data_IF_064325404824
#
_entry.id   IF_064325404824
#
_cell.length_a   1.000
_cell.length_b   1.000
_cell.length_c   1.000
_cell.angle_alpha   90.00
_cell.angle_beta   90.00
_cell.angle_gamma   90.00
#
_symmetry.space_group_name_H-M   'P 1'
#
loop_
_entity.id
_entity.type
_entity.pdbx_description
1 polymer ?
#
# COMPACT_ATOMS: atom_id res chain seq x y z
N UNK A 1 -20.25 -25.68 -22.99
CA UNK A 1 -19.53 -25.06 -22.22
C UNK A 1 -20.91 -23.91 -21.45
N UNK A 2 -21.44 -24.68 -20.23
CA UNK A 2 -22.47 -23.86 -19.76
C UNK A 2 -22.24 -22.81 -19.14
N UNK A 3 -22.48 -21.75 -19.43
CA UNK A 3 -22.63 -19.88 -18.37
C UNK A 3 -23.18 -20.52 -16.85
N UNK A 4 -22.25 -19.95 -15.78
CA UNK A 4 -23.22 -19.95 -15.04
C UNK A 4 -24.39 -18.97 -14.52
N UNK A 5 -25.22 -19.37 -14.33
CA UNK A 5 -26.68 -18.30 -14.21
C UNK A 5 -26.26 -17.19 -12.84
N UNK A 6 -26.36 -16.24 -13.16
CA UNK A 6 -26.08 -15.31 -11.71
C UNK A 6 -26.87 -15.30 -10.57
N UNK A 7 -26.82 -15.37 -9.34
CA UNK A 7 -27.53 -15.70 -8.23
C UNK A 7 -28.75 -14.70 -7.71
N UNK A 8 -29.71 -14.73 -7.68
CA UNK A 8 -30.70 -13.86 -7.70
C UNK A 8 -30.52 -12.80 -6.53
N UNK A 9 -30.42 -11.80 -6.08
CA UNK A 9 -30.56 -11.14 -5.37
C UNK A 9 -29.15 -10.12 -4.99
N UNK A 10 -28.08 -10.05 -5.81
CA UNK A 10 -27.03 -8.96 -5.66
C UNK A 10 -27.22 -8.30 -7.09
N UNK A 11 -27.90 -7.08 -6.79
CA UNK A 11 -27.99 -5.83 -7.81
C UNK A 11 -26.49 -6.03 -8.74
N UNK A 12 -26.79 -6.65 -9.54
CA UNK A 12 -25.04 -6.54 -10.52
C UNK A 12 -24.39 -5.05 -10.18
N UNK A 13 -23.41 -4.86 -10.15
CA UNK A 13 -22.91 -3.55 -10.65
C UNK A 13 -22.81 -2.95 -11.97
N UNK A 14 -23.65 -1.94 -12.27
CA UNK A 14 -23.03 -1.43 -13.83
C UNK A 14 -21.66 -1.61 -13.97
N UNK A 15 -21.90 -2.41 -14.84
CA UNK A 15 -20.40 -2.12 -16.01
C UNK A 15 -21.11 -0.91 -16.54
N UNK A 16 -20.07 0.12 -15.87
CA UNK A 16 -19.95 1.35 -16.09
C UNK A 16 -18.32 1.45 -16.64
N UNK A 17 -18.44 1.96 -18.38
CA UNK A 17 -17.30 2.04 -18.74
C UNK A 17 -16.29 3.06 -18.31
N UNK A 18 -14.91 2.46 -18.43
CA UNK A 18 -13.79 3.56 -17.94
C UNK A 18 -13.78 5.29 -18.26
N UNK A 19 -14.63 5.77 -17.42
CA UNK A 19 -14.75 7.39 -17.33
C UNK A 19 -13.46 7.06 -16.43
N UNK A 20 -12.62 7.89 -16.55
CA UNK A 20 -11.81 8.44 -15.29
C UNK A 20 -12.87 9.61 -14.45
N UNK A 21 -13.57 8.74 -13.50
CA UNK A 21 -14.04 9.56 -12.62
C UNK A 21 -13.18 10.66 -12.26
N UNK A 22 -13.32 11.63 -12.32
CA UNK A 22 -12.49 13.31 -12.04
C UNK A 22 -12.19 12.78 -10.29
N UNK A 23 -11.12 11.75 -10.03
CA UNK A 23 -10.78 11.63 -8.55
C UNK A 23 -10.65 12.93 -7.82
N UNK A 24 -11.11 12.95 -6.76
CA UNK A 24 -10.85 14.03 -5.93
C UNK A 24 -9.28 13.66 -5.60
N UNK A 25 -8.43 15.28 -6.11
CA UNK A 25 -7.05 15.23 -5.56
C UNK A 25 -7.11 14.55 -4.35
N UNK A 26 -5.74 13.64 -4.13
CA UNK A 26 -5.51 13.18 -2.21
C UNK A 26 -4.69 13.93 -2.22
N UNK A 27 -5.11 14.56 -0.87
CA UNK A 27 -3.85 15.65 -0.16
C UNK A 27 -3.45 15.32 0.90
N UNK A 28 -2.59 15.53 0.84
CA UNK A 28 -1.58 15.45 2.14
C UNK A 28 -2.13 15.74 3.94
N UNK A 29 -2.52 14.56 4.44
CA UNK A 29 -2.95 14.90 5.86
C UNK A 29 -2.51 15.96 7.18
N UNK A 30 -1.17 15.93 6.54
CA UNK A 30 -0.20 17.04 7.52
C UNK A 30 -0.25 18.80 6.65
N UNK A 31 -0.25 18.85 5.17
CA UNK A 31 0.28 20.26 4.92
C UNK A 31 -1.56 20.39 4.14
N UNK A 32 -2.36 19.74 3.99
CA UNK A 32 -3.35 20.21 2.88
C UNK A 32 -2.56 19.82 1.47
N UNK A 33 -1.60 20.04 0.43
CA UNK A 33 -1.07 19.79 -0.42
C UNK A 33 -1.62 18.87 -1.43
N UNK A 34 -2.28 18.76 -2.67
CA UNK A 34 -2.10 17.97 -3.77
C UNK A 34 -1.01 16.76 -3.54
N UNK A 35 -1.30 15.07 -3.32
CA UNK A 35 -0.18 14.17 -3.67
C UNK A 35 -0.44 13.36 -4.79
N UNK A 36 0.60 14.19 -5.98
CA UNK A 36 0.85 13.31 -7.34
C UNK A 36 1.78 12.01 -7.76
N UNK A 37 2.42 12.07 -5.85
CA UNK A 37 2.90 10.46 -6.57
C UNK A 37 2.25 9.49 -6.19
N UNK A 38 2.31 8.26 -6.37
CA UNK A 38 1.01 6.92 -6.08
C UNK A 38 1.93 6.57 -4.54
N UNK A 39 2.66 6.45 -4.48
CA UNK A 39 3.42 5.88 -3.19
C UNK A 39 2.72 7.30 -2.19
N UNK A 40 2.86 8.34 -2.32
CA UNK A 40 2.77 9.84 -1.53
C UNK A 40 1.12 9.58 -1.12
N UNK A 41 0.65 9.14 -2.47
CA UNK A 41 -1.14 8.59 -2.20
C UNK A 41 -1.43 7.75 -1.72
N UNK A 42 -0.88 6.75 -1.67
CA UNK A 42 -0.91 5.58 -0.59
C UNK A 42 -0.89 5.80 0.67
N UNK A 43 0.25 6.04 1.18
CA UNK A 43 0.95 6.76 2.40
C UNK A 43 0.06 8.08 3.05
N UNK A 44 -0.73 8.35 2.30
CA UNK A 44 -1.65 9.83 2.46
C UNK A 44 -0.52 11.29 2.98
N UNK A 45 0.43 10.74 2.80
CA UNK A 45 1.35 12.34 3.23
C UNK A 45 2.57 12.10 1.78
N UNK A 46 2.73 13.54 1.55
CA UNK A 46 3.77 14.20 1.11
C UNK A 46 4.89 13.96 1.60
N UNK A 47 5.88 13.47 0.55
CA UNK A 47 7.45 13.08 0.80
C UNK A 47 8.59 14.27 1.43
N UNK A 48 8.11 15.16 1.77
CA UNK A 48 8.61 16.46 2.57
C UNK A 48 7.56 16.26 4.19
N UNK A 49 6.48 15.98 4.10
CA UNK A 49 5.75 15.74 5.10
C UNK A 49 5.76 14.46 5.98
N UNK A 50 6.19 13.54 5.26
CA UNK A 50 6.44 11.59 5.40
C UNK A 50 8.36 11.56 6.18
N UNK A 51 9.07 12.12 5.23
CA UNK A 51 10.30 12.28 5.90
C UNK A 51 10.92 13.05 7.17
N UNK A 52 9.43 13.59 7.42
CA UNK A 52 9.51 14.45 9.10
C UNK A 52 9.13 13.57 9.76
N UNK A 53 8.19 12.44 9.72
CA UNK A 53 7.57 11.30 10.64
C UNK A 53 8.06 10.10 10.42
N UNK A 54 8.54 9.98 9.32
CA UNK A 54 9.57 8.65 8.76
C UNK A 54 10.69 8.84 8.67
N UNK A 55 11.78 9.44 8.94
CA UNK A 55 12.89 9.24 8.74
C UNK A 55 13.51 8.20 8.26
N UNK A 56 14.02 8.53 6.90
CA UNK A 56 14.93 7.22 6.92
C UNK A 56 15.52 6.39 7.55
N UNK A 57 15.36 4.95 7.99
CA UNK A 57 16.78 4.29 8.69
C UNK A 57 17.64 4.92 8.54
N UNK A 58 18.76 4.56 9.77
CA UNK A 58 20.03 4.68 9.23
C UNK A 58 20.35 3.81 8.14
N UNK A 59 21.43 3.70 7.68
CA UNK A 59 21.93 2.88 6.86
C UNK A 59 22.88 2.13 7.61
N UNK A 60 21.83 0.74 8.10
CA UNK A 60 22.34 -0.35 8.87
C UNK A 60 22.67 -1.20 7.89
N UNK A 61 24.05 -0.80 8.13
CA UNK A 61 24.77 -2.04 7.47
C UNK A 61 24.55 -3.30 8.68
N UNK A 62 23.67 -4.26 8.33
CA UNK A 62 23.48 -4.84 9.17
C UNK A 62 25.10 -6.21 8.98
N UNK A 63 25.93 -6.17 9.74
CA UNK A 63 26.77 -6.62 10.13
C UNK A 63 25.84 -8.28 10.84
N UNK A 64 26.24 -9.21 9.84
CA UNK A 64 26.00 -10.15 9.79
C UNK A 64 26.57 -11.27 10.99
N UNK A 65 26.13 -10.66 12.03
CA UNK A 65 26.35 -12.07 13.02
C UNK A 65 26.26 -13.06 13.12
N UNK A 66 27.50 -14.17 13.10
CA UNK A 66 27.64 -15.44 13.20
C UNK A 66 27.30 -15.93 14.20
N UNK A 67 25.99 -16.49 14.71
CA UNK A 67 25.84 -17.17 16.26
C UNK A 67 26.14 -18.47 15.95
N UNK A 68 27.10 -19.61 16.71
CA UNK A 68 26.76 -20.78 16.95
C UNK A 68 25.50 -21.13 17.18
N UNK A 69 24.74 -21.65 16.67
CA UNK A 69 23.28 -22.20 17.56
C UNK A 69 23.28 -23.31 17.73
N UNK A 70 22.94 -23.84 18.57
CA UNK A 70 23.04 -25.49 19.28
C UNK A 70 21.87 -25.90 18.29
N UNK A 71 22.38 -27.22 18.17
CA UNK A 71 20.97 -28.24 17.26
C UNK A 71 19.99 -28.51 18.49
N UNK A 72 18.77 -28.08 17.54
CA UNK A 72 17.47 -28.81 18.29
C UNK A 72 17.39 -29.93 18.89
N UNK A 73 17.02 -30.07 19.80
CA UNK A 73 16.60 -32.01 20.12
C UNK A 73 15.97 -33.01 19.52
N UNK A 74 16.71 -34.09 18.44
CA UNK A 74 15.57 -35.02 18.53
C UNK A 74 15.84 -35.56 17.10
N UNK A 75 17.14 -35.75 16.61
CA UNK A 75 16.85 -36.46 15.38
C UNK A 75 16.59 -37.70 15.92
#
# INVERSE_FOLDING_TARGET
MESPEPFPGFPEPPAEPDRPAVRRPVRCALCGRPLTGTESRRAGLGPACDAKLHPAGPDIRTRRHEVDQDPLPGT
#
